data_IF_805694043025
#
_entry.id   IF_805694043025
#
_cell.length_a   1.000
_cell.length_b   1.000
_cell.length_c   1.000
_cell.angle_alpha   90.00
_cell.angle_beta   90.00
_cell.angle_gamma   90.00
#
_symmetry.space_group_name_H-M   'P 1'
#
loop_
_entity.id
_entity.type
_entity.pdbx_description
1 polymer ?
#
# COMPACT_ATOMS: atom_id res chain seq x y z
N UNK A 1 11.44 8.13 14.43
CA UNK A 1 11.06 7.76 13.57
C UNK A 1 12.73 7.63 13.19
N UNK A 2 13.59 8.82 13.38
CA UNK A 2 15.00 8.58 13.39
C UNK A 2 15.78 7.44 13.69
N UNK A 3 15.59 7.72 14.98
CA UNK A 3 16.19 6.77 16.22
C UNK A 3 16.18 4.81 15.95
N UNK A 4 14.70 4.64 15.02
CA UNK A 4 14.58 3.10 14.74
C UNK A 4 15.57 2.94 13.59
N UNK A 5 15.13 4.15 12.21
CA UNK A 5 15.90 3.86 11.11
C UNK A 5 17.78 4.11 11.81
N UNK A 6 18.07 4.38 12.39
CA UNK A 6 19.54 4.59 12.91
C UNK A 6 20.04 3.61 13.84
N UNK A 7 19.16 2.81 14.21
CA UNK A 7 19.23 1.53 15.12
C UNK A 7 19.27 0.13 14.05
N UNK A 8 18.12 0.55 12.66
CA UNK A 8 18.63 -0.59 11.52
C UNK A 8 19.83 -0.66 10.83
N UNK A 9 19.91 0.89 10.39
CA UNK A 9 21.12 1.40 9.48
C UNK A 9 22.59 0.99 10.19
N UNK A 10 22.34 0.98 11.83
CA UNK A 10 23.69 0.12 12.67
C UNK A 10 23.47 -1.61 12.45
N UNK A 11 22.12 -1.62 12.45
CA UNK A 11 22.44 -3.73 12.57
C UNK A 11 22.46 -3.99 10.93
N UNK A 12 21.80 -3.58 9.84
CA UNK A 12 22.09 -3.92 8.91
C UNK A 12 22.48 -2.85 7.77
N UNK A 13 23.37 -2.14 7.93
CA UNK A 13 23.84 -0.94 6.80
C UNK A 13 23.80 -1.29 4.98
N UNK A 14 23.61 -2.50 4.50
CA UNK A 14 23.49 -2.88 3.48
C UNK A 14 22.02 -2.56 2.80
N UNK A 15 21.10 -2.87 3.86
CA UNK A 15 19.98 -2.24 3.58
C UNK A 15 19.78 -0.97 3.02
N UNK A 16 20.38 0.35 3.13
CA UNK A 16 20.05 1.57 3.10
C UNK A 16 21.11 2.40 1.61
N UNK A 17 21.95 1.72 1.18
CA UNK A 17 22.96 1.29 0.29
C UNK A 17 21.66 2.28 -0.88
N UNK A 18 22.14 2.78 -1.30
CA UNK A 18 21.13 3.54 -2.87
C UNK A 18 21.66 2.77 -4.10
N UNK A 19 20.61 2.69 -4.51
CA UNK A 19 20.78 1.99 -5.94
C UNK A 19 20.18 2.78 -7.16
N UNK A 20 20.60 2.79 -8.45
CA UNK A 20 20.01 3.04 -9.55
C UNK A 20 18.72 2.60 -10.01
N UNK A 21 17.60 3.55 -10.06
CA UNK A 21 16.78 3.08 -10.70
C UNK A 21 17.04 2.34 -11.88
N UNK A 22 16.56 0.92 -12.35
CA UNK A 22 15.88 0.41 -13.60
C UNK A 22 15.44 1.11 -14.86
N UNK A 23 14.14 1.52 -14.11
CA UNK A 23 13.12 2.11 -15.07
C UNK A 23 12.22 3.42 -14.22
N UNK A 24 12.07 4.30 -14.99
CA UNK A 24 11.30 5.63 -14.68
C UNK A 24 10.10 5.34 -15.37
N UNK A 25 8.85 5.28 -15.01
CA UNK A 25 7.66 5.29 -15.23
C UNK A 25 7.56 6.68 -15.65
N UNK A 26 6.27 6.96 -16.80
CA UNK A 26 5.91 8.45 -17.21
C UNK A 26 5.07 9.00 -15.45
N UNK A 27 4.43 8.03 -15.10
CA UNK A 27 3.89 8.63 -13.86
C UNK A 27 5.17 9.40 -12.84
N UNK A 28 6.16 8.88 -12.51
CA UNK A 28 6.97 9.30 -11.88
C UNK A 28 7.57 10.88 -12.24
N UNK A 29 7.63 10.79 -13.45
CA UNK A 29 8.03 12.29 -13.53
C UNK A 29 6.83 13.26 -13.61
N UNK A 30 5.91 12.69 -14.10
CA UNK A 30 4.57 13.99 -13.52
C UNK A 30 4.37 14.21 -11.94
N UNK A 31 4.74 13.00 -11.48
CA UNK A 31 4.81 13.53 -9.65
C UNK A 31 5.57 14.20 -9.56
N UNK A 32 7.21 14.00 -9.77
CA UNK A 32 8.41 14.78 -9.80
C UNK A 32 7.93 16.48 -10.10
N UNK A 33 7.51 16.33 -11.30
CA UNK A 33 7.17 17.75 -11.19
C UNK A 33 6.16 18.85 -10.57
N UNK A 34 5.19 17.73 -10.43
CA UNK A 34 4.35 18.17 -9.57
C UNK A 34 4.21 18.55 -7.90
N UNK A 35 4.74 17.39 -7.44
CA UNK A 35 4.97 17.51 -5.98
C UNK A 35 6.42 17.03 -5.76
N UNK A 36 7.34 16.72 -6.51
CA UNK A 36 8.79 16.29 -6.00
C UNK A 36 9.46 17.42 -5.56
N UNK A 37 8.90 18.89 -6.31
CA UNK A 37 9.69 20.37 -6.63
C UNK A 37 9.58 21.00 -4.88
N UNK A 38 8.36 20.48 -4.02
CA UNK A 38 8.23 20.95 -2.63
C UNK A 38 8.71 20.01 -1.65
N UNK A 39 9.02 19.00 -2.02
CA UNK A 39 10.28 18.20 -0.82
C UNK A 39 11.29 18.25 -0.86
N UNK A 40 11.84 18.47 0.07
CA UNK A 40 13.08 19.14 0.48
C UNK A 40 14.13 17.58 0.40
N UNK A 41 15.48 17.85 -0.12
CA UNK A 41 16.52 16.31 -0.45
C UNK A 41 16.49 15.61 1.04
N UNK A 42 16.27 16.15 1.93
CA UNK A 42 16.39 15.96 3.44
C UNK A 42 15.57 14.11 3.59
N UNK A 43 14.26 14.70 3.09
CA UNK A 43 13.32 13.49 2.93
C UNK A 43 13.45 12.61 2.48
N UNK A 44 13.98 11.38 2.78
CA UNK A 44 14.03 10.27 1.85
C UNK A 44 12.92 8.97 1.66
N UNK A 45 12.61 8.48 0.95
CA UNK A 45 11.89 7.70 0.57
C UNK A 45 11.48 6.80 1.89
N UNK A 46 12.43 6.53 2.40
CA UNK A 46 12.18 5.47 3.67
C UNK A 46 11.66 5.93 4.91
N UNK A 47 12.22 6.91 4.97
CA UNK A 47 10.95 7.65 5.90
C UNK A 47 9.82 8.32 5.64
N UNK A 48 9.20 8.47 4.45
CA UNK A 48 8.07 8.76 4.09
C UNK A 48 7.12 7.46 3.93
N UNK A 49 8.13 5.90 3.80
CA UNK A 49 7.40 4.65 4.28
C UNK A 49 7.05 4.29 5.69
N UNK A 50 8.20 5.12 6.25
CA UNK A 50 7.79 4.89 7.95
C UNK A 50 6.98 5.92 8.47
N UNK A 51 6.69 7.08 8.36
CA UNK A 51 5.63 7.79 8.34
C UNK A 51 4.45 6.97 7.81
N UNK A 52 4.26 5.88 6.99
CA UNK A 52 2.98 5.20 6.98
C UNK A 52 2.70 4.70 7.59
N UNK A 53 3.54 3.58 7.70
CA UNK A 53 3.59 2.39 9.29
C UNK A 53 2.69 3.26 10.33
N UNK A 54 3.45 4.34 10.89
CA UNK A 54 2.78 4.55 12.15
C UNK A 54 2.13 5.54 12.10
N UNK A 55 1.43 6.08 10.62
CA UNK A 55 -0.05 6.69 10.69
C UNK A 55 -1.09 5.44 10.52
N UNK A 56 -0.78 4.36 10.47
CA UNK A 56 -1.79 3.29 9.84
C UNK A 56 -2.58 3.22 11.23
N UNK A 57 -1.75 3.17 12.44
CA UNK A 57 -2.80 3.00 13.37
C UNK A 57 -3.37 4.01 13.35
N UNK A 58 -2.93 5.51 13.67
CA UNK A 58 -3.59 6.08 13.90
C UNK A 58 -4.81 6.29 12.91
N UNK A 59 -5.38 6.21 12.06
CA UNK A 59 -6.01 5.96 11.10
C UNK A 59 -6.95 4.75 11.45
N UNK A 60 -6.88 3.42 12.01
CA UNK A 60 -7.53 2.84 12.58
C UNK A 60 -8.27 3.21 13.91
N UNK A 61 -7.25 4.03 14.97
CA UNK A 61 -8.29 4.69 15.91
C UNK A 61 -9.03 5.91 15.34
N UNK A 62 -8.87 6.81 14.40
CA UNK A 62 -9.57 7.53 14.28
C UNK A 62 -11.07 6.98 13.23
N UNK A 63 -10.94 5.97 12.32
CA UNK A 63 -11.68 5.21 12.07
C UNK A 63 -13.15 4.63 12.89
N UNK A 64 -11.96 3.73 14.27
CA UNK A 64 -12.24 2.85 14.85
C UNK A 64 -13.49 4.00 15.90
N UNK A 65 -13.07 4.64 16.34
CA UNK A 65 -14.09 5.75 17.07
C UNK A 65 -15.04 6.99 16.52
N UNK A 66 -15.30 6.29 15.21
CA UNK A 66 -16.20 7.09 14.44
C UNK A 66 -15.67 8.60 13.55
N UNK A 67 -14.42 8.77 14.08
CA UNK A 67 -14.22 9.86 13.47
C UNK A 67 -13.70 10.06 12.18
N UNK A 68 -14.73 9.81 11.01
CA UNK A 68 -14.70 9.41 9.75
C UNK A 68 -14.38 10.68 9.00
N UNK A 69 -14.29 11.78 9.33
CA UNK A 69 -14.01 13.50 8.70
C UNK A 69 -12.23 13.28 8.81
N UNK A 70 -11.57 12.91 9.87
CA UNK A 70 -10.61 13.24 10.10
C UNK A 70 -10.02 11.90 9.32
N UNK A 71 -10.20 10.64 9.69
CA UNK A 71 -9.91 9.48 9.26
C UNK A 71 -10.07 9.23 7.78
N UNK A 72 -10.82 9.82 6.73
CA UNK A 72 -11.01 10.25 5.46
C UNK A 72 -9.41 11.07 4.68
N UNK A 73 -9.77 12.46 5.46
CA UNK A 73 -8.37 13.09 5.84
C UNK A 73 -6.98 12.28 5.36
N UNK A 74 -6.57 11.73 6.38
CA UNK A 74 -4.93 11.31 6.82
C UNK A 74 -5.44 10.15 6.21
N UNK A 75 -6.29 9.29 6.12
CA UNK A 75 -6.41 8.42 5.18
C UNK A 75 -5.78 8.34 3.91
N UNK A 76 -6.41 9.45 2.96
CA UNK A 76 -5.72 9.77 1.07
C UNK A 76 -4.47 10.49 1.09
N UNK A 77 -4.48 11.28 2.61
CA UNK A 77 -2.86 11.74 2.28
C UNK A 77 -1.59 10.65 2.73
N UNK A 78 -1.82 9.82 3.30
CA UNK A 78 -1.02 8.84 3.72
C UNK A 78 -0.68 7.49 2.56
N UNK A 79 -2.31 7.15 1.75
CA UNK A 79 -2.23 6.38 1.10
C UNK A 79 -1.73 6.65 -0.66
N UNK A 80 -2.02 8.04 -0.49
CA UNK A 80 -1.34 8.90 -1.37
C UNK A 80 0.78 9.51 -1.33
N UNK A 81 0.86 9.26 -0.17
CA UNK A 81 2.09 8.83 -0.18
C UNK A 81 3.37 7.83 -0.68
N UNK A 82 1.94 6.50 -0.64
CA UNK A 82 2.80 5.66 -1.70
C UNK A 82 3.62 6.22 -3.08
N UNK A 83 2.36 6.66 -3.59
CA UNK A 83 2.98 7.53 -5.10
C UNK A 83 3.92 8.21 -5.23
N UNK A 84 4.13 9.09 -3.95
CA UNK A 84 5.37 10.04 -3.62
C UNK A 84 6.17 9.07 -3.48
N UNK A 85 6.54 8.68 -2.51
CA UNK A 85 8.05 8.18 -1.83
C UNK A 85 8.43 6.69 -3.05
N UNK A 86 7.70 6.06 -3.93
CA UNK A 86 8.19 5.19 -4.66
C UNK A 86 8.61 6.30 -5.93
N UNK A 87 7.84 7.26 -6.36
CA UNK A 87 8.31 7.85 -7.59
C UNK A 87 9.54 8.68 -7.36
N UNK A 88 9.96 9.13 -5.65
CA UNK A 88 10.96 9.40 -4.99
C UNK A 88 12.20 9.06 -5.25
N UNK A 89 12.17 7.64 -4.56
CA UNK A 89 12.98 6.38 -4.68
C UNK A 89 13.81 6.90 -6.33
N UNK A 90 12.84 6.42 -7.30
CA UNK A 90 13.14 6.41 -8.67
C UNK A 90 13.87 7.52 -9.44
N UNK A 91 13.12 9.04 -9.34
CA UNK A 91 13.58 9.91 -9.96
C UNK A 91 14.84 10.52 -9.09
N UNK A 92 14.84 9.76 -7.82
CA UNK A 92 16.15 10.52 -7.37
C UNK A 92 17.23 9.76 -7.36
N UNK A 93 17.21 8.21 -7.52
CA UNK A 93 18.19 7.21 -7.72
C UNK A 93 18.20 7.19 -6.03
N UNK A 94 17.54 6.82 -5.19
CA UNK A 94 17.44 6.43 -3.56
C UNK A 94 16.79 5.13 -3.44
N UNK A 95 16.90 4.16 -4.50
CA UNK A 95 15.95 3.13 -4.21
C UNK A 95 16.79 2.28 -3.67
N UNK A 96 16.83 0.92 -2.29
CA UNK A 96 17.33 1.01 -1.52
C UNK A 96 16.50 -0.22 -1.07
N UNK A 97 17.10 -1.62 -0.70
CA UNK A 97 16.56 -2.89 -0.29
C UNK A 97 15.60 -2.53 1.11
N UNK A 98 16.08 -1.84 1.95
CA UNK A 98 15.52 -1.60 3.02
C UNK A 98 13.78 -1.00 2.48
N UNK A 99 13.58 -0.18 1.27
CA UNK A 99 12.56 0.04 0.72
C UNK A 99 11.44 -0.78 -0.01
N UNK A 100 12.45 -1.44 -0.81
CA UNK A 100 11.82 -2.50 -1.98
C UNK A 100 11.42 -3.67 -1.02
N UNK A 101 11.57 -4.04 0.40
CA UNK A 101 11.14 -4.59 1.47
C UNK A 101 9.82 -4.10 2.39
N UNK A 102 10.23 -2.90 2.44
CA UNK A 102 8.96 -2.31 3.72
C UNK A 102 7.93 -1.47 2.66
N UNK A 103 7.69 -1.25 2.04
CA UNK A 103 7.45 -0.17 0.83
C UNK A 103 5.72 -1.20 0.88
N UNK A 104 6.03 -2.60 0.34
CA UNK A 104 4.98 -3.81 0.08
C UNK A 104 3.87 -4.34 1.65
N UNK A 105 5.21 -4.01 2.54
CA UNK A 105 4.72 -4.27 3.74
C UNK A 105 3.93 -3.00 3.83
N UNK A 106 4.05 -2.09 3.96
CA UNK A 106 3.60 -0.86 4.77
C UNK A 106 2.06 -0.73 4.25
N UNK A 107 1.50 -0.61 2.89
CA UNK A 107 1.27 -0.96 1.90
C UNK A 107 -0.41 -2.19 2.40
N UNK A 108 0.37 -3.43 2.51
CA UNK A 108 -0.68 -4.36 3.00
C UNK A 108 -0.62 -3.86 4.67
N UNK A 109 0.02 -3.15 4.89
CA UNK A 109 -0.55 -3.16 6.60
C UNK A 109 -1.36 -1.93 6.61
N UNK A 110 -1.17 -1.23 5.88
CA UNK A 110 -2.58 -0.16 5.76
C UNK A 110 -4.02 -0.49 5.02
N UNK A 111 -3.77 -1.08 4.30
CA UNK A 111 -4.53 -1.64 2.74
C UNK A 111 -5.30 -3.10 4.32
N UNK A 112 -4.86 -3.91 4.57
CA UNK A 112 -4.84 -4.72 5.57
C UNK A 112 -5.83 -4.68 6.57
N UNK A 113 -5.37 -3.82 7.17
CA UNK A 113 -5.84 -3.47 8.54
C UNK A 113 -7.36 -2.44 8.66
N UNK A 114 -7.21 -1.56 7.06
CA UNK A 114 -8.44 -1.04 6.98
C UNK A 114 -9.57 -2.34 6.91
N UNK A 115 -9.28 -3.29 5.98
CA UNK A 115 -10.41 -4.15 5.59
C UNK A 115 -10.66 -4.89 6.70
N UNK A 116 -9.60 -5.47 7.69
CA UNK A 116 -10.50 -5.86 9.47
C UNK A 116 -11.33 -5.19 9.60
N UNK A 117 -10.82 -3.63 9.71
CA UNK A 117 -11.58 -2.83 10.18
C UNK A 117 -13.35 -2.32 9.85
N UNK A 118 -12.98 -2.22 8.66
CA UNK A 118 -14.30 -1.83 7.58
C UNK A 118 -15.19 -3.17 6.97
N UNK A 119 -14.34 -4.26 6.28
CA UNK A 119 -15.28 -4.84 5.58
C UNK A 119 -15.45 -5.66 6.74
N UNK A 120 -14.88 -6.64 7.82
CA UNK A 120 -15.82 -6.93 8.43
C UNK A 120 -17.21 -6.76 9.20
N UNK A 121 -17.03 -5.81 9.39
CA UNK A 121 -17.95 -4.43 10.15
C UNK A 121 -19.43 -4.86 9.16
N UNK A 122 -18.93 -4.18 7.73
CA UNK A 122 -20.22 -3.20 7.02
C UNK A 122 -20.40 -4.21 5.76
N UNK A 123 -19.39 -5.58 5.60
CA UNK A 123 -19.95 -6.24 4.44
C UNK A 123 -19.63 -7.96 4.59
N UNK A 124 -19.82 -8.93 4.10
CA UNK A 124 -20.56 -9.96 4.14
C UNK A 124 -19.17 -10.67 4.71
N UNK A 125 -19.08 -11.40 5.16
CA UNK A 125 -18.04 -11.95 5.94
C UNK A 125 -16.86 -12.56 5.38
N UNK A 126 -17.53 -12.93 3.36
CA UNK A 126 -16.85 -13.78 2.90
C UNK A 126 -15.79 -12.70 1.86
N UNK A 127 -16.32 -11.23 1.73
CA UNK A 127 -15.26 -10.55 1.04
C UNK A 127 -14.44 -10.45 2.10
N UNK A 128 -14.38 -9.88 3.41
CA UNK A 128 -13.17 -9.89 4.24
C UNK A 128 -12.62 -10.87 4.40
N UNK A 129 -12.66 -12.00 4.66
CA UNK A 129 -12.18 -13.52 4.43
C UNK A 129 -11.49 -13.85 3.22
N UNK A 130 -11.95 -13.55 1.77
CA UNK A 130 -11.39 -13.81 0.68
C UNK A 130 -10.03 -12.70 0.48
N UNK A 131 -10.25 -11.36 0.40
CA UNK A 131 -9.09 -10.35 0.34
C UNK A 131 -8.02 -10.49 1.39
N UNK A 132 -8.15 -10.96 2.55
CA UNK A 132 -7.25 -11.49 3.69
C UNK A 132 -6.55 -12.61 3.59
N UNK A 133 -7.39 -13.55 2.94
CA UNK A 133 -7.17 -14.88 2.02
C UNK A 133 -5.58 -15.10 0.69
N UNK A 134 -6.52 -14.14 0.12
CA UNK A 134 -5.47 -13.88 -1.03
C UNK A 134 -4.42 -12.69 -0.72
N UNK A 135 -4.53 -12.22 -0.01
CA UNK A 135 -3.18 -11.26 0.24
C UNK A 135 -2.24 -11.83 1.07
N UNK A 136 -2.41 -13.08 2.14
CA UNK A 136 -1.55 -13.89 2.16
C UNK A 136 -0.91 -14.81 1.39
N UNK A 137 -1.97 -15.22 0.73
CA UNK A 137 -1.53 -16.39 -0.47
C UNK A 137 -0.38 -15.48 -1.70
N UNK A 138 -0.41 -14.09 -1.64
CA UNK A 138 0.57 -13.48 -2.56
C UNK A 138 1.89 -13.09 -1.62
N UNK A 139 2.12 -13.23 -0.64
CA UNK A 139 2.94 -13.17 0.56
C UNK A 139 3.81 -14.48 0.59
N UNK A 140 3.05 -15.80 1.03
CA UNK A 140 3.07 -16.87 0.76
C UNK A 140 4.17 -17.62 -0.48
N UNK A 141 3.18 -16.71 -1.89
CA UNK A 141 3.67 -17.20 -3.30
C UNK A 141 5.08 -15.92 -3.56
N UNK A 142 5.11 -15.11 -3.22
CA UNK A 142 6.38 -14.62 -3.76
C UNK A 142 7.59 -15.17 -2.67
N UNK A 143 7.26 -15.57 -1.11
CA UNK A 143 8.32 -16.50 -0.44
C UNK A 143 8.88 -17.48 -0.92
N UNK A 144 7.69 -18.48 -1.73
CA UNK A 144 8.24 -19.81 -2.55
C UNK A 144 8.77 -19.51 -3.82
N UNK A 145 8.68 -18.58 -4.39
CA UNK A 145 9.33 -18.11 -5.75
C UNK A 145 10.80 -17.57 -5.30
N UNK A 146 10.79 -16.75 -4.24
CA UNK A 146 12.17 -16.54 -3.93
C UNK A 146 12.99 -17.77 -3.72
N UNK A 147 12.44 -18.60 -2.26
CA UNK A 147 13.04 -19.69 -1.72
C UNK A 147 13.19 -20.72 -3.06
N UNK A 148 12.47 -21.06 -4.09
CA UNK A 148 12.54 -22.08 -4.68
C UNK A 148 13.39 -21.95 -6.15
N UNK A 149 12.86 -20.80 -6.53
CA UNK A 149 13.12 -20.43 -8.18
C UNK A 149 13.98 -19.47 -8.09
N UNK A 150 14.74 -18.70 -7.26
CA UNK A 150 15.64 -17.54 -6.76
C UNK A 150 14.87 -16.48 -7.65
N UNK A 151 13.67 -16.56 -7.96
CA UNK A 151 13.64 -15.35 -8.95
C UNK A 151 12.24 -14.48 -7.88
N UNK A 152 12.53 -13.06 -8.31
CA UNK A 152 12.04 -11.74 -7.86
C UNK A 152 10.39 -11.68 -8.56
N UNK A 153 9.09 -12.26 -7.92
CA UNK A 153 7.77 -12.13 -8.48
C UNK A 153 7.84 -10.10 -8.81
N UNK A 154 7.73 -9.70 -9.87
CA UNK A 154 7.63 -8.50 -10.55
C UNK A 154 6.04 -8.73 -10.31
N UNK A 155 5.06 -7.27 -10.03
CA UNK A 155 3.89 -7.01 -10.12
C UNK A 155 3.34 -6.89 -11.53
N UNK A 156 2.30 -8.30 -11.92
CA UNK A 156 1.68 -7.89 -12.92
C UNK A 156 0.97 -6.81 -13.14
N UNK A 157 0.17 -6.36 -14.31
CA UNK A 157 -1.01 -5.33 -14.36
C UNK A 157 -2.56 -5.87 -13.39
N UNK A 158 -2.79 -7.14 -13.42
CA UNK A 158 -3.70 -7.51 -12.52
C UNK A 158 -3.65 -7.51 -10.95
N UNK A 159 -2.50 -7.76 -10.35
CA UNK A 159 -2.30 -7.27 -9.25
C UNK A 159 -1.86 -5.66 -8.83
N UNK A 160 -1.62 -5.05 -9.58
CA UNK A 160 -1.66 -3.21 -9.64
C UNK A 160 -3.03 -3.05 -9.41
N UNK A 161 -4.30 -3.85 -10.36
CA UNK A 161 -5.55 -3.28 -11.01
C UNK A 161 -6.06 -3.66 -9.68
N UNK A 162 -6.03 -5.00 -8.40
CA UNK A 162 -6.63 -4.77 -7.44
C UNK A 162 -6.45 -3.96 -6.56
N UNK A 163 -4.75 -3.43 -6.53
CA UNK A 163 -4.26 -2.81 -5.13
C UNK A 163 -5.23 -1.44 -5.62
N UNK A 164 -5.26 -1.10 -7.12
CA UNK A 164 -6.33 0.52 -7.05
C UNK A 164 -7.67 0.15 -6.47
N UNK A 165 -8.42 -1.33 -6.93
CA UNK A 165 -9.61 -1.10 -6.50
C UNK A 165 -9.70 -1.35 -5.03
N UNK A 166 -8.59 -1.80 -4.37
CA UNK A 166 -9.01 -1.96 -2.64
C UNK A 166 -8.75 -0.78 -2.42
N UNK A 167 -7.77 0.09 -2.73
CA UNK A 167 -7.36 1.46 -2.49
C UNK A 167 -9.30 2.46 -2.60
N UNK A 168 -9.31 1.93 -3.72
CA UNK A 168 -10.87 2.94 -3.81
C UNK A 168 -12.05 2.39 -3.06
N UNK A 169 -12.35 1.23 -3.07
CA UNK A 169 -13.21 0.30 -2.04
C UNK A 169 -13.28 0.86 -0.32
N UNK A 170 -11.82 1.20 0.19
CA UNK A 170 -11.75 1.28 1.13
C UNK A 170 -12.22 2.75 1.58
N UNK A 171 -11.10 3.77 0.04
CA UNK A 171 -12.11 5.06 0.21
C UNK A 171 -13.65 5.83 0.18
N UNK A 172 -14.22 4.75 -0.81
CA UNK A 172 -16.10 5.25 -1.08
C UNK A 172 -16.67 4.17 0.24
N UNK A 173 -15.89 3.01 0.54
CA UNK A 173 -16.67 2.61 2.41
C UNK A 173 -16.49 3.77 3.05
N UNK A 174 -15.44 4.28 3.31
CA UNK A 174 -15.04 5.52 4.25
C UNK A 174 -15.98 6.94 3.86
N UNK A 175 -16.31 7.39 2.70
CA UNK A 175 -17.11 8.46 2.19
C UNK A 175 -18.27 7.56 2.43
N UNK A 176 -18.92 6.50 2.65
CA UNK A 176 -20.66 6.28 2.77
C UNK A 176 -20.52 6.45 4.16
N UNK A 177 -19.52 5.83 4.88
CA UNK A 177 -20.15 6.45 6.85
C UNK A 177 -19.71 7.64 6.93
N UNK A 178 -19.38 8.78 6.35
CA UNK A 178 -19.03 10.04 6.60
C UNK A 178 -19.88 10.94 5.94
N UNK A 179 -20.47 10.30 4.97
CA UNK A 179 -21.98 10.60 4.48
C UNK A 179 -23.16 10.72 4.92
N UNK A 180 -23.39 9.52 5.18
CA UNK A 180 -24.26 8.42 5.56
C UNK A 180 -25.09 8.19 4.38
N UNK A 181 -24.27 7.67 3.51
CA UNK A 181 -25.08 7.49 2.24
C UNK A 181 -24.69 5.62 1.84
N UNK A 182 -25.72 5.23 2.28
CA UNK A 182 -25.58 3.74 1.92
C UNK A 182 -25.43 3.30 0.60
N UNK A 183 -26.16 4.04 -0.51
CA UNK A 183 -25.41 3.40 -1.96
C UNK A 183 -23.87 3.28 -1.89
N UNK A 184 -23.38 4.34 -1.40
CA UNK A 184 -21.35 3.78 -1.48
C UNK A 184 -21.08 2.88 -1.21
N UNK A 185 -21.70 2.27 0.01
CA UNK A 185 -21.43 0.73 0.61
C UNK A 185 -21.64 -0.24 -0.50
N UNK A 186 -22.70 -0.02 -1.07
CA UNK A 186 -22.98 -1.44 -2.22
C UNK A 186 -22.20 -1.55 -3.43
N UNK A 187 -21.31 0.14 -3.80
CA UNK A 187 -20.85 0.22 -4.69
C UNK A 187 -19.51 0.25 -4.25
N UNK A 188 -18.58 -0.06 -3.36
CA UNK A 188 -17.86 -0.16 -2.68
C UNK A 188 -17.59 -1.79 -2.62
N UNK A 189 -18.60 -2.48 -2.20
CA UNK A 189 -18.85 -4.11 -2.16
C UNK A 189 -18.39 -4.59 -3.69
N UNK A 190 -19.07 -4.21 -4.53
CA UNK A 190 -19.08 -4.64 -5.48
C UNK A 190 -17.52 -3.94 -6.06
N UNK A 191 -16.96 -3.25 -6.12
CA UNK A 191 -15.26 -2.89 -6.45
C UNK A 191 -14.74 -4.36 -5.85
N UNK A 192 -14.89 -4.16 -3.92
CA UNK A 192 -14.39 -5.23 -3.66
C UNK A 192 -14.41 -6.54 -4.11
N UNK A 193 -15.48 -6.91 -4.29
CA UNK A 193 -15.48 -8.48 -5.64
C UNK A 193 -14.76 -8.56 -6.56
N UNK A 194 -14.89 -6.56 -7.67
CA UNK A 194 -13.91 -6.82 -8.41
C UNK A 194 -12.02 -6.86 -8.15
N UNK A 195 -11.77 -6.92 -7.14
CA UNK A 195 -10.56 -6.47 -6.88
C UNK A 195 -10.12 -7.89 -6.40
N UNK A 196 -11.10 -8.71 -5.54
CA UNK A 196 -11.13 -9.87 -5.42
C UNK A 196 -10.56 -10.80 -6.93
N UNK A 197 -11.83 -11.04 -7.54
CA UNK A 197 -11.62 -11.25 -8.78
C UNK A 197 -10.06 -11.04 -10.22
N UNK A 198 -9.77 -9.71 -10.01
CA UNK A 198 -8.17 -9.55 -10.31
C UNK A 198 -7.40 -10.00 -9.29
N UNK A 199 -7.39 -9.91 -8.18
CA UNK A 199 -6.25 -10.89 -7.37
C UNK A 199 -6.16 -12.10 -7.54
N UNK A 200 -7.07 -13.14 -8.07
CA UNK A 200 -7.11 -14.43 -8.28
C UNK A 200 -6.77 -14.55 -9.46
N UNK A 201 -7.25 -13.64 -10.58
CA UNK A 201 -6.57 -13.50 -11.83
C UNK A 201 -4.75 -13.43 -12.13
N UNK A 202 -4.74 -12.50 -11.18
CA UNK A 202 -3.00 -12.15 -10.93
C UNK A 202 -2.35 -13.11 -10.56
N UNK A 203 -3.22 -14.30 -9.66
CA UNK A 203 -2.20 -15.42 -9.35
C UNK A 203 -1.71 -16.48 -10.10
N UNK A 204 -3.22 -16.43 -11.10
CA UNK A 204 -2.78 -17.50 -12.25
C UNK A 204 -1.90 -17.49 -12.92
N UNK A 205 -1.73 -15.61 -13.24
CA UNK A 205 -1.17 -15.00 -14.34
C UNK A 205 0.66 -15.09 -13.86
N UNK A 206 0.82 -15.11 -12.48
CA UNK A 206 2.48 -15.51 -12.30
C UNK A 206 2.67 -17.15 -12.11
N UNK A 207 1.54 -17.82 -12.22
CA UNK A 207 1.90 -19.57 -12.13
C UNK A 207 1.97 -19.80 -10.71
N UNK A 208 0.82 -19.65 -10.52
CA UNK A 208 0.89 -20.57 -9.31
C UNK A 208 0.10 -21.95 -10.07
#
# INVERSE_FOLDING_TARGET
MEKIINILKKKDPELFYYQKAEHIHLHDRFIEKLFLWFLPYPVTPNRVTMFRILMTPVILLLVGFAHYKMGVLIFLGVAFTDAIDGAMARTRNQVTKFGMLFDPLADKLLIGSMVLLLVFRYFDFWIGFSILFLEIAFILSALVAKAKFRTVRMANLWGKLKMILQVLAVFLTLMALLLDFPLLLHIAGWIFGFAIGFAILSLFAQGV
#
